data_IF_238567097063
#
_entry.id   IF_238567097063
#
_cell.length_a   1.000
_cell.length_b   1.000
_cell.length_c   1.000
_cell.angle_alpha   90.00
_cell.angle_beta   90.00
_cell.angle_gamma   90.00
#
_symmetry.space_group_name_H-M   'P 1'
#
loop_
_entity.id
_entity.type
_entity.pdbx_description
1 polymer ?
#
# COMPACT_ATOMS: atom_id res chain seq x y z
N UNK A 1 -7.51 8.96 -1.07
CA UNK A 1 -6.69 9.10 -1.80
C UNK A 1 -5.99 7.87 -2.59
N UNK A 2 -5.56 8.03 -3.65
CA UNK A 2 -4.96 6.66 -4.45
C UNK A 2 -3.72 6.85 -4.16
N UNK A 3 -2.25 6.44 -3.75
CA UNK A 3 -1.33 5.56 -3.49
C UNK A 3 -0.17 5.22 -4.65
N UNK A 4 0.50 5.40 -4.76
CA UNK A 4 1.60 4.58 -6.16
C UNK A 4 2.93 4.10 -5.31
N UNK A 5 2.64 2.81 -4.77
CA UNK A 5 4.10 2.00 -4.67
C UNK A 5 5.83 2.23 -4.69
N UNK A 6 6.04 3.40 -4.33
CA UNK A 6 7.52 3.79 -4.90
C UNK A 6 8.53 2.80 -4.86
N UNK A 7 8.59 2.00 -3.43
CA UNK A 7 9.72 1.42 -2.51
C UNK A 7 9.10 0.11 -1.95
N UNK A 8 9.53 -1.07 -1.85
CA UNK A 8 9.20 -1.95 -0.69
C UNK A 8 10.55 -1.60 0.32
N UNK A 9 10.35 -1.73 1.44
CA UNK A 9 11.74 -1.20 2.01
C UNK A 9 11.78 -2.54 2.82
N UNK A 10 11.01 -3.47 3.75
CA UNK A 10 11.10 -4.64 4.14
C UNK A 10 10.09 -5.28 4.47
N UNK A 11 9.66 -6.90 4.11
CA UNK A 11 8.70 -7.86 4.73
C UNK A 11 9.22 -8.03 5.82
N UNK A 12 8.29 -7.77 6.96
CA UNK A 12 8.68 -8.52 8.31
C UNK A 12 7.47 -9.47 8.49
N UNK A 13 7.70 -10.18 9.64
CA UNK A 13 6.99 -11.60 10.02
C UNK A 13 5.49 -11.24 9.82
N UNK A 14 4.56 -12.34 9.67
CA UNK A 14 3.38 -12.15 9.89
C UNK A 14 2.54 -11.10 8.57
N UNK A 15 3.08 -11.35 7.93
CA UNK A 15 2.48 -10.40 6.28
C UNK A 15 2.63 -8.73 6.11
N UNK A 16 3.24 -8.24 7.07
CA UNK A 16 3.71 -6.89 7.33
C UNK A 16 4.59 -6.38 6.32
N UNK A 17 4.28 -5.37 5.63
CA UNK A 17 5.16 -4.50 4.56
C UNK A 17 5.45 -3.25 5.05
N UNK A 18 6.51 -2.67 5.13
CA UNK A 18 6.69 -1.06 4.79
C UNK A 18 7.27 -0.66 3.65
N UNK A 19 6.30 0.32 3.36
CA UNK A 19 5.89 0.61 1.83
C UNK A 19 6.50 2.04 1.74
N UNK A 20 7.23 3.03 1.07
CA UNK A 20 6.98 4.44 0.44
C UNK A 20 6.34 4.38 -0.99
N UNK A 21 4.72 5.28 -0.37
CA UNK A 21 3.85 5.49 -1.13
C UNK A 21 4.30 6.98 -1.82
N UNK A 22 3.72 7.42 -2.73
CA UNK A 22 3.64 8.31 -3.35
C UNK A 22 2.07 9.17 -4.13
N UNK A 23 1.58 10.16 -3.71
CA UNK A 23 0.31 10.37 -4.67
C UNK A 23 0.58 10.54 -6.05
N UNK A 24 -0.54 10.73 -6.64
CA UNK A 24 -0.70 10.33 -8.04
C UNK A 24 0.07 12.06 -8.69
N UNK A 25 0.31 13.26 -8.20
CA UNK A 25 1.03 14.19 -8.27
C UNK A 25 2.53 14.01 -7.84
N UNK A 26 3.09 12.97 -6.88
CA UNK A 26 4.44 12.64 -6.68
C UNK A 26 4.49 13.95 -5.51
N UNK A 27 3.85 14.80 -4.69
CA UNK A 27 4.23 15.66 -4.40
C UNK A 27 4.22 15.58 -2.88
N UNK A 28 3.55 14.50 -2.24
CA UNK A 28 3.32 14.14 -0.80
C UNK A 28 3.79 12.38 -1.18
N UNK A 29 4.70 11.79 -0.15
CA UNK A 29 5.62 11.14 -0.10
C UNK A 29 5.35 10.61 1.57
N UNK A 30 4.99 8.98 1.90
CA UNK A 30 4.84 8.77 3.06
C UNK A 30 5.47 7.89 3.03
N UNK A 31 5.86 7.44 4.01
CA UNK A 31 6.00 5.76 4.66
C UNK A 31 5.06 4.78 5.29
N UNK A 32 4.43 3.59 5.31
CA UNK A 32 3.29 3.19 5.62
C UNK A 32 3.48 1.50 6.24
N UNK A 33 3.41 1.41 7.42
CA UNK A 33 3.55 0.46 7.70
C UNK A 33 2.23 -0.70 7.63
N UNK A 34 2.41 -1.60 6.44
CA UNK A 34 0.87 -2.43 5.97
C UNK A 34 0.98 -3.81 6.41
N UNK A 35 -0.38 -4.60 6.08
CA UNK A 35 -0.89 -5.79 6.23
C UNK A 35 -1.51 -6.59 4.99
N UNK A 36 -1.10 -7.40 4.54
CA UNK A 36 -1.45 -7.44 2.95
C UNK A 36 -1.21 -9.46 3.23
N UNK A 37 -2.21 -9.98 2.73
CA UNK A 37 -2.24 -11.14 2.20
C UNK A 37 -1.66 -11.65 0.74
N UNK A 38 -2.11 -10.59 0.30
CA UNK A 38 -1.35 -10.33 -1.56
C UNK A 38 0.17 -9.94 -1.64
N UNK A 39 0.77 -10.38 -2.34
CA UNK A 39 2.11 -9.88 -2.58
C UNK A 39 1.47 -8.23 -3.43
N UNK A 40 2.55 -7.37 -2.92
CA UNK A 40 2.38 -5.77 -2.81
C UNK A 40 3.74 -5.50 -3.88
N UNK A 41 3.74 -4.96 -4.75
CA UNK A 41 5.07 -4.68 -5.23
C UNK A 41 5.24 -3.31 -6.32
N UNK A 42 6.15 -2.83 -6.12
CA UNK A 42 6.67 -1.59 -6.59
C UNK A 42 5.81 -1.10 -7.76
N UNK A 43 5.42 -0.16 -8.02
CA UNK A 43 4.35 0.24 -9.02
C UNK A 43 2.95 0.06 -8.75
N UNK A 44 2.75 -0.86 -7.87
CA UNK A 44 0.46 -1.00 -7.67
C UNK A 44 0.21 0.28 -7.12
N UNK A 45 -1.02 0.16 -7.27
CA UNK A 45 -1.91 1.52 -7.24
C UNK A 45 -2.42 1.04 -6.26
N UNK A 46 -2.44 1.96 -5.05
CA UNK A 46 -3.03 1.67 -3.66
C UNK A 46 -4.43 2.51 -4.27
N UNK A 47 -6.24 1.94 -4.00
CA UNK A 47 -7.03 2.76 -3.90
C UNK A 47 -7.76 3.08 -2.54
N UNK A 48 -7.90 3.32 -2.04
CA UNK A 48 -9.30 4.00 -1.08
C UNK A 48 -10.25 2.86 -0.78
N UNK A 49 -10.60 2.31 0.16
CA UNK A 49 -11.86 1.65 0.25
C UNK A 49 -12.57 2.31 1.45
N UNK A 50 -12.21 1.65 2.99
CA UNK A 50 -13.03 2.11 4.04
C UNK A 50 -11.69 1.56 5.03
N UNK A 51 -11.74 2.27 6.24
CA UNK A 51 -10.90 1.82 7.79
C UNK A 51 -9.47 1.73 7.47
N UNK A 52 -9.03 2.59 6.72
CA UNK A 52 -7.44 2.73 6.26
C UNK A 52 -7.15 1.29 5.23
N UNK A 53 -7.89 0.82 5.15
CA UNK A 53 -8.15 -0.70 3.69
C UNK A 53 -8.01 -0.24 2.43
N UNK A 54 -6.86 -0.51 2.06
CA UNK A 54 -6.22 0.23 0.43
C UNK A 54 -7.11 -1.44 -0.91
N UNK A 55 -7.69 -1.21 -1.65
CA UNK A 55 -7.25 -2.21 -2.91
C UNK A 55 -5.97 -2.06 -3.56
N UNK A 56 -5.67 -2.79 -4.05
CA UNK A 56 -4.08 -3.33 -5.20
C UNK A 56 -5.04 -3.47 -6.78
N UNK A 57 -4.61 -2.32 -7.66
CA UNK A 57 -4.63 -2.10 -8.42
C UNK A 57 -6.02 -2.19 -9.01
N UNK A 58 -6.89 -1.63 -8.04
CA UNK A 58 -8.54 -1.07 -8.26
C UNK A 58 -9.15 -2.49 -8.00
N UNK A 59 -8.73 -3.55 -7.53
CA UNK A 59 -8.79 -5.32 -7.95
C UNK A 59 -9.67 -5.27 -6.19
N UNK A 60 -10.71 -4.97 -6.07
CA UNK A 60 -11.33 -4.75 -4.59
C UNK A 60 -11.36 -6.43 -3.50
N UNK A 61 -10.89 -7.53 -4.01
CA UNK A 61 -10.95 -8.39 -3.65
C UNK A 61 -8.74 -8.55 -2.70
N UNK A 62 -8.39 -8.03 -3.57
CA UNK A 62 -6.94 -8.09 -3.28
C UNK A 62 -6.46 -6.54 -2.22
N UNK A 63 -6.58 -6.72 -0.97
CA UNK A 63 -6.57 -5.86 -0.02
C UNK A 63 -5.03 -5.66 0.74
N UNK A 64 -4.96 -4.06 0.93
CA UNK A 64 -4.03 -4.45 2.04
C UNK A 64 -4.12 -3.03 3.36
N UNK A 65 -4.11 -3.65 4.54
CA UNK A 65 -4.99 -2.57 5.47
C UNK A 65 -3.43 -1.80 6.40
N UNK A 66 -3.82 -0.79 6.21
CA UNK A 66 -2.58 0.60 7.09
C UNK A 66 -2.78 0.16 8.30
N UNK A 67 -1.62 -0.40 8.69
CA UNK A 67 -1.29 -0.32 10.93
C UNK A 67 -0.82 1.09 11.23
N UNK A 68 0.44 1.57 10.53
CA UNK A 68 1.03 2.85 10.94
C UNK A 68 1.64 3.84 9.72
#
# INVERSE_FOLDING_TARGET
>A
MEWLVKRLCREKQDNRHVLMLCDAGGTIKMIAEVKSDFAVKVGDLLSPLQNALYCINREKLHTVKVLS
#
